data_IF_366597368071
#
_entry.id   IF_366597368071
#
_cell.length_a   1.000
_cell.length_b   1.000
_cell.length_c   1.000
_cell.angle_alpha   90.00
_cell.angle_beta   90.00
_cell.angle_gamma   90.00
#
_symmetry.space_group_name_H-M   'P 1'
#
loop_
_entity.id
_entity.type
_entity.pdbx_description
1 polymer ?
#
# COMPACT_ATOMS: atom_id res chain seq x y z
N UNK A 1 14.98 -14.79 -9.48
CA UNK A 1 14.19 -13.99 -8.08
C UNK A 1 14.80 -12.06 -8.71
N UNK A 2 13.81 -11.31 -9.66
CA UNK A 2 14.31 -10.21 -9.99
C UNK A 2 14.27 -9.24 -8.85
N UNK A 3 15.97 -9.40 -8.51
CA UNK A 3 16.67 -8.29 -7.74
C UNK A 3 15.90 -7.75 -6.47
N UNK A 4 15.64 -8.52 -5.56
CA UNK A 4 14.88 -8.27 -4.47
C UNK A 4 16.08 -9.19 -3.31
N UNK A 5 17.16 -9.35 -3.64
CA UNK A 5 17.95 -10.11 -2.53
C UNK A 5 18.26 -9.77 -1.33
N UNK A 6 18.21 -8.32 -1.04
CA UNK A 6 18.62 -7.15 -0.19
C UNK A 6 16.97 -7.00 0.39
N UNK A 7 16.10 -7.65 0.31
CA UNK A 7 15.06 -6.92 0.46
C UNK A 7 14.82 -8.00 1.71
N UNK A 8 15.07 -7.03 3.18
CA UNK A 8 14.81 -7.87 4.70
C UNK A 8 13.30 -8.27 4.93
N UNK A 9 12.83 -7.57 4.49
CA UNK A 9 11.25 -7.68 4.64
C UNK A 9 10.89 -9.56 3.37
N UNK A 10 11.59 -9.36 2.67
CA UNK A 10 11.58 -10.78 1.33
C UNK A 10 12.29 -12.13 2.45
N UNK A 11 13.60 -11.53 2.57
CA UNK A 11 14.35 -12.47 3.37
C UNK A 11 13.47 -13.34 4.61
N UNK A 12 13.08 -12.42 6.23
CA UNK A 12 12.38 -12.65 6.36
C UNK A 12 10.87 -13.53 6.49
N UNK A 13 10.18 -13.00 5.14
CA UNK A 13 9.31 -14.12 4.84
C UNK A 13 10.07 -15.16 4.32
N UNK A 14 10.85 -15.28 3.74
CA UNK A 14 11.69 -16.59 2.90
C UNK A 14 12.19 -17.48 4.32
N UNK A 15 12.94 -17.11 5.22
CA UNK A 15 13.00 -17.49 6.24
C UNK A 15 11.86 -18.10 6.87
N UNK A 16 10.99 -17.41 7.34
CA UNK A 16 10.08 -17.98 8.49
C UNK A 16 8.88 -18.83 7.51
N UNK A 17 8.95 -19.33 6.15
CA UNK A 17 8.65 -20.03 5.59
C UNK A 17 9.20 -21.49 5.41
N UNK A 18 10.52 -21.56 5.12
CA UNK A 18 10.95 -22.25 5.03
C UNK A 18 10.93 -23.20 6.57
N UNK A 19 11.35 -22.36 7.53
CA UNK A 19 11.52 -22.58 9.01
C UNK A 19 9.94 -23.56 8.93
N UNK A 20 8.76 -23.01 8.81
CA UNK A 20 7.72 -23.48 8.82
C UNK A 20 7.52 -25.14 7.92
N UNK A 21 8.79 -25.39 6.38
CA UNK A 21 8.37 -26.59 6.14
C UNK A 21 9.27 -27.32 6.75
N UNK A 22 10.36 -27.08 7.18
CA UNK A 22 11.00 -27.87 7.67
C UNK A 22 10.44 -28.77 9.12
N UNK A 23 9.77 -27.12 10.18
CA UNK A 23 9.20 -27.49 11.32
C UNK A 23 8.35 -29.09 10.79
N UNK A 24 6.96 -29.06 10.12
CA UNK A 24 6.70 -29.95 9.50
C UNK A 24 6.92 -30.90 9.15
N UNK A 25 7.98 -31.11 8.25
CA UNK A 25 8.63 -32.26 7.31
C UNK A 25 10.13 -32.91 7.69
N UNK A 26 10.75 -31.96 8.65
CA UNK A 26 11.70 -32.29 8.85
C UNK A 26 13.11 -31.91 8.35
N UNK A 27 13.65 -31.32 8.26
CA UNK A 27 15.59 -30.75 7.93
C UNK A 27 16.19 -32.21 6.99
N UNK A 28 16.04 -32.16 5.70
CA UNK A 28 16.53 -32.95 4.61
C UNK A 28 16.69 -32.66 3.22
N UNK A 29 17.58 -33.59 2.71
CA UNK A 29 17.82 -32.97 1.40
C UNK A 29 16.74 -32.40 0.46
N UNK A 30 16.91 -31.36 -0.30
CA UNK A 30 16.33 -30.88 -1.20
C UNK A 30 15.29 -31.77 -1.82
N UNK A 31 15.76 -32.90 -2.51
CA UNK A 31 15.44 -33.89 -3.60
C UNK A 31 14.52 -34.94 -2.41
N UNK A 32 14.57 -34.59 -1.65
CA UNK A 32 14.00 -35.88 -0.28
C UNK A 32 12.37 -35.31 -0.06
N UNK A 33 12.01 -33.98 -0.66
CA UNK A 33 10.93 -33.35 -0.45
C UNK A 33 9.65 -34.03 -1.34
N UNK A 34 8.48 -34.37 -0.30
CA UNK A 34 7.57 -34.74 -1.48
C UNK A 34 6.73 -33.96 -1.55
N UNK A 35 5.34 -34.54 -2.54
CA UNK A 35 4.18 -33.63 -2.39
C UNK A 35 2.86 -34.04 -1.09
N UNK A 36 3.45 -34.52 -0.56
CA UNK A 36 3.10 -34.93 0.94
C UNK A 36 3.50 -33.77 1.65
N UNK A 37 4.56 -33.68 1.91
CA UNK A 37 4.88 -32.25 2.59
C UNK A 37 4.70 -31.10 2.27
N UNK A 38 4.64 -31.02 0.67
CA UNK A 38 3.73 -29.42 0.50
C UNK A 38 2.03 -29.90 0.62
N UNK A 39 1.14 -30.89 0.76
CA UNK A 39 0.13 -31.28 1.30
C UNK A 39 0.04 -30.87 2.97
N UNK A 40 0.96 -31.46 3.57
CA UNK A 40 1.38 -30.98 5.18
C UNK A 40 1.29 -29.63 5.29
N UNK A 41 1.81 -28.80 4.53
CA UNK A 41 2.28 -27.16 4.83
C UNK A 41 0.71 -26.73 4.18
N UNK A 42 -0.09 -26.87 3.02
CA UNK A 42 -1.45 -26.30 3.09
C UNK A 42 -2.11 -26.63 4.34
N UNK A 43 -2.18 -27.80 4.16
CA UNK A 43 -3.24 -28.16 5.32
C UNK A 43 -3.02 -27.25 6.60
N UNK A 44 -2.11 -27.43 6.91
CA UNK A 44 -1.98 -26.58 8.59
C UNK A 44 -1.47 -25.34 8.40
N UNK A 45 -1.37 -24.58 7.06
CA UNK A 45 -1.82 -23.38 7.17
C UNK A 45 -3.62 -23.02 7.03
N UNK A 46 -4.52 -24.34 6.56
CA UNK A 46 -5.42 -24.44 6.50
C UNK A 46 -6.21 -24.07 7.87
N UNK A 47 -5.85 -25.18 8.79
CA UNK A 47 -6.15 -25.33 9.95
C UNK A 47 -5.77 -24.09 11.07
N UNK A 48 -4.57 -23.25 10.70
CA UNK A 48 -4.72 -21.95 11.35
C UNK A 48 -5.31 -20.70 10.76
N UNK A 49 -6.50 -21.30 10.04
CA UNK A 49 -7.07 -20.15 9.28
C UNK A 49 -6.63 -18.78 8.12
N UNK A 50 -5.63 -19.71 7.53
CA UNK A 50 -5.21 -18.34 7.05
C UNK A 50 -5.84 -18.32 5.46
N UNK A 51 -6.21 -16.91 4.95
CA UNK A 51 -7.15 -16.59 3.64
C UNK A 51 -6.16 -17.47 2.41
N UNK A 52 -6.88 -17.84 1.88
CA UNK A 52 -6.14 -18.35 0.56
C UNK A 52 -5.33 -17.46 -0.62
N UNK A 53 -5.49 -16.47 -0.56
CA UNK A 53 -4.15 -15.43 -0.71
C UNK A 53 -2.95 -15.62 0.21
N UNK A 54 -3.18 -15.58 1.31
CA UNK A 54 -1.88 -16.29 2.28
C UNK A 54 -1.07 -17.01 1.69
N UNK A 55 -2.08 -18.37 1.52
CA UNK A 55 -1.13 -19.71 1.46
C UNK A 55 -0.54 -19.63 -0.01
N UNK A 56 -1.35 -18.96 -0.87
CA UNK A 56 -0.85 -18.82 -2.56
C UNK A 56 0.50 -18.43 -2.06
N UNK A 57 0.62 -16.94 -1.69
CA UNK A 57 1.58 -16.36 -1.30
C UNK A 57 3.35 -16.78 -0.37
N UNK A 58 2.66 -17.81 0.54
CA UNK A 58 3.83 -18.61 0.66
C UNK A 58 4.29 -19.92 0.32
N UNK A 59 3.34 -20.58 -0.65
CA UNK A 59 3.73 -21.56 -1.67
C UNK A 59 4.45 -20.82 -3.12
N UNK A 60 4.45 -19.56 -3.56
CA UNK A 60 4.79 -18.82 -3.97
C UNK A 60 6.62 -18.45 -3.73
N UNK A 61 6.90 -18.60 -2.54
CA UNK A 61 7.89 -18.42 -1.92
C UNK A 61 8.91 -19.65 -2.00
N UNK A 62 8.01 -20.35 -1.03
CA UNK A 62 8.78 -21.94 -1.11
C UNK A 62 9.41 -22.87 -2.73
N UNK A 63 7.95 -22.15 -3.21
CA UNK A 63 8.80 -22.77 -4.89
C UNK A 63 9.94 -22.34 -5.59
N UNK A 64 9.92 -20.65 -5.41
CA UNK A 64 11.02 -19.68 -5.88
C UNK A 64 11.88 -20.72 -5.19
N UNK A 65 12.02 -20.70 -3.94
CA UNK A 65 13.43 -21.23 -3.06
C UNK A 65 13.61 -22.61 -4.06
N UNK A 66 13.00 -23.73 -3.76
CA UNK A 66 13.23 -25.07 -4.17
C UNK A 66 13.34 -25.34 -6.21
N UNK A 67 13.26 -24.36 -6.83
CA UNK A 67 13.10 -24.44 -8.43
C UNK A 67 14.55 -23.60 -8.18
N UNK A 68 15.56 -22.60 -7.50
CA UNK A 68 16.72 -21.78 -7.61
C UNK A 68 17.49 -23.08 -7.09
N UNK A 69 17.15 -23.42 -5.73
CA UNK A 69 18.13 -24.41 -5.04
C UNK A 69 18.41 -25.89 -6.24
N UNK A 70 17.13 -26.25 -6.80
CA UNK A 70 17.26 -27.57 -7.91
C UNK A 70 18.05 -27.09 -8.63
N UNK A 71 18.00 -25.96 -9.32
CA UNK A 71 18.75 -25.46 -10.66
C UNK A 71 20.59 -24.94 -10.40
N UNK A 72 20.74 -24.07 -9.06
CA UNK A 72 22.12 -24.58 -8.64
C UNK A 72 22.52 -25.97 -8.48
N UNK A 73 22.02 -26.48 -7.63
CA UNK A 73 22.21 -28.01 -7.50
C UNK A 73 22.36 -29.11 -8.43
N UNK A 74 22.07 -28.80 -9.58
CA UNK A 74 21.41 -29.93 -10.30
C UNK A 74 20.86 -30.60 -10.49
N UNK A 75 19.82 -30.91 -9.90
CA UNK A 75 18.39 -31.15 -9.18
C UNK A 75 17.52 -31.77 -10.42
N UNK A 76 17.28 -32.78 -11.40
CA UNK A 76 16.49 -32.68 -11.73
C UNK A 76 15.20 -33.56 -11.36
N UNK A 77 14.05 -32.93 -10.97
CA UNK A 77 12.90 -33.05 -10.16
C UNK A 77 11.86 -32.09 -10.54
N UNK A 78 10.82 -32.74 -10.39
CA UNK A 78 9.65 -32.18 -10.16
C UNK A 78 9.45 -31.42 -8.61
N UNK A 79 9.13 -30.36 -9.17
CA UNK A 79 8.72 -29.18 -7.26
C UNK A 79 7.90 -29.79 -7.27
N UNK A 80 8.17 -30.40 -5.92
CA UNK A 80 6.56 -31.31 -4.73
C UNK A 80 5.59 -29.66 -4.78
N UNK A 81 6.01 -28.76 -4.55
CA UNK A 81 5.03 -27.54 -4.26
C UNK A 81 4.43 -27.00 -5.07
N UNK A 82 5.18 -27.02 -6.66
CA UNK A 82 4.09 -26.44 -8.28
C UNK A 82 2.90 -27.14 -7.73
N UNK A 83 2.14 -26.22 -8.78
CA UNK A 83 0.49 -26.90 -8.99
C UNK A 83 -0.52 -27.37 -8.11
N UNK A 84 -0.02 -26.95 -6.45
CA UNK A 84 -0.86 -27.34 -5.48
C UNK A 84 -2.34 -26.88 -5.97
N UNK A 85 -3.31 -27.53 -5.34
CA UNK A 85 -4.65 -27.15 -5.36
C UNK A 85 -5.28 -26.43 -3.64
N UNK A 86 -5.19 -25.57 -3.69
CA UNK A 86 -5.58 -24.71 -2.25
C UNK A 86 -6.99 -24.75 -2.47
N UNK A 87 -7.83 -25.05 -2.95
CA UNK A 87 -9.34 -25.46 -2.39
C UNK A 87 -10.00 -23.67 -2.78
N UNK A 88 -11.11 -23.53 -2.37
CA UNK A 88 -12.36 -22.34 -2.38
C UNK A 88 -11.76 -22.13 -0.91
N UNK A 89 -11.03 -20.71 -0.54
CA UNK A 89 -11.48 -20.70 0.44
C UNK A 89 -11.96 -19.38 1.06
N UNK A 90 -11.99 -18.89 1.97
CA UNK A 90 -12.98 -17.71 2.02
C UNK A 90 -12.36 -16.58 1.40
N UNK A 91 -13.12 -16.00 0.84
CA UNK A 91 -13.48 -15.29 -0.61
C UNK A 91 -12.26 -13.66 0.66
N UNK A 92 -11.10 -12.96 -0.46
CA UNK A 92 -11.06 -12.11 0.59
C UNK A 92 -12.25 -10.87 0.97
N UNK A 93 -11.62 -10.59 1.93
CA UNK A 93 -12.75 -9.52 2.40
C UNK A 93 -12.47 -7.98 1.77
N UNK A 94 -13.47 -7.71 1.30
CA UNK A 94 -13.41 -6.56 0.15
C UNK A 94 -13.40 -4.97 0.74
N UNK A 95 -12.18 -5.07 1.02
CA UNK A 95 -12.13 -3.61 1.72
C UNK A 95 -13.36 -2.26 1.26
N UNK A 96 -14.17 -2.17 1.94
CA UNK A 96 -15.30 -0.72 1.87
C UNK A 96 -14.94 0.26 1.87
N UNK A 97 -15.15 1.12 0.44
CA UNK A 97 -14.83 2.98 0.65
C UNK A 97 -15.34 3.21 2.37
N UNK A 98 -14.61 4.31 2.72
CA UNK A 98 -15.45 5.08 3.81
C UNK A 98 -16.55 6.00 3.02
N UNK A 99 -17.95 5.98 3.32
CA UNK A 99 -18.89 6.81 3.14
C UNK A 99 -18.41 8.22 3.32
N UNK A 100 -19.26 9.05 2.61
CA UNK A 100 -18.90 10.98 2.66
C UNK A 100 -19.27 10.96 4.14
N UNK A 101 -20.46 10.99 4.63
CA UNK A 101 -20.33 11.59 5.88
C UNK A 101 -19.34 11.13 6.49
N UNK A 102 -18.94 10.14 6.96
CA UNK A 102 -17.54 9.74 7.82
C UNK A 102 -16.65 10.32 7.38
N UNK A 103 -16.29 9.91 6.05
CA UNK A 103 -15.61 11.26 5.82
C UNK A 103 -15.07 12.60 6.32
N UNK A 104 -16.35 13.50 6.12
CA UNK A 104 -16.83 14.85 6.97
C UNK A 104 -16.31 14.71 8.53
N UNK A 105 -16.80 13.98 9.01
CA UNK A 105 -16.74 13.50 10.29
C UNK A 105 -15.51 13.54 10.49
N UNK A 106 -15.00 12.51 10.14
CA UNK A 106 -13.43 12.40 10.55
C UNK A 106 -12.82 13.43 9.92
N UNK A 107 -12.85 14.34 9.15
CA UNK A 107 -12.17 15.44 8.91
C UNK A 107 -12.39 16.64 10.02
N UNK A 108 -13.55 16.62 10.35
CA UNK A 108 -13.98 17.73 11.57
C UNK A 108 -13.25 17.62 12.55
N UNK A 109 -13.01 16.26 13.01
CA UNK A 109 -12.95 16.01 14.45
C UNK A 109 -11.05 15.76 14.08
N UNK A 110 -10.52 15.95 12.74
CA UNK A 110 -9.49 16.03 12.78
C UNK A 110 -8.70 17.60 13.14
N UNK A 111 -9.76 18.46 12.72
CA UNK A 111 -9.39 19.91 12.63
C UNK A 111 -9.74 20.23 14.40
N UNK A 112 -10.61 19.64 14.80
CA UNK A 112 -10.91 19.83 16.47
C UNK A 112 -9.58 19.52 17.04
N UNK A 113 -9.42 18.62 16.81
CA UNK A 113 -7.61 17.91 17.62
C UNK A 113 -6.35 18.60 16.78
N UNK A 114 -6.27 19.01 15.83
CA UNK A 114 -5.49 19.70 15.06
C UNK A 114 -3.42 19.37 15.45
N UNK A 115 -3.20 18.23 15.17
CA UNK A 115 -2.32 17.48 15.50
C UNK A 115 -1.67 16.23 14.62
N UNK A 116 -0.10 16.14 14.48
CA UNK A 116 0.35 15.73 13.13
C UNK A 116 -0.35 13.94 13.06
N UNK A 117 -1.05 13.52 13.84
CA UNK A 117 -1.78 12.28 13.52
C UNK A 117 -2.85 12.84 12.80
N UNK A 118 -3.71 14.10 13.54
CA UNK A 118 -4.87 14.02 12.28
C UNK A 118 -4.67 14.89 11.23
N UNK A 119 -3.59 15.85 10.72
CA UNK A 119 -2.91 15.59 9.85
C UNK A 119 -2.53 15.34 8.81
N UNK A 120 -2.13 13.56 9.35
CA UNK A 120 -1.72 12.81 8.45
C UNK A 120 -3.34 12.01 7.93
N UNK A 121 -3.91 12.01 8.73
CA UNK A 121 -5.14 11.56 8.30
C UNK A 121 -6.16 12.58 7.42
N UNK A 122 -6.16 13.67 7.87
CA UNK A 122 -7.44 14.40 6.82
C UNK A 122 -6.43 14.89 5.60
N UNK A 123 -5.21 14.95 5.41
CA UNK A 123 -4.16 14.80 4.27
C UNK A 123 -4.85 13.41 2.90
N UNK A 124 -4.63 12.14 4.06
CA UNK A 124 -4.89 11.01 3.07
C UNK A 124 -6.35 10.95 2.71
N UNK A 125 -7.32 11.42 3.16
CA UNK A 125 -8.69 11.62 3.35
C UNK A 125 -9.45 12.30 2.00
N UNK A 126 -8.68 13.42 1.75
CA UNK A 126 -8.65 13.97 0.50
C UNK A 126 -8.24 13.50 -0.65
N UNK A 127 -6.82 13.03 -0.51
CA UNK A 127 -5.59 12.74 -1.71
C UNK A 127 -5.89 11.32 -2.30
N UNK A 128 -6.18 10.48 -1.24
CA UNK A 128 -6.16 9.42 -1.42
C UNK A 128 -4.71 8.00 -1.39
N UNK A 129 -4.16 9.34 -1.21
CA UNK A 129 -1.96 8.68 -1.20
C UNK A 129 -2.09 7.52 -0.33
N UNK A 130 -1.00 6.75 -0.84
CA UNK A 130 -0.94 5.86 -0.02
C UNK A 130 -0.20 6.02 1.57
N UNK A 131 -0.47 5.59 2.57
CA UNK A 131 -0.34 5.89 3.31
C UNK A 131 1.66 6.18 3.71
N UNK A 132 2.61 5.25 3.39
CA UNK A 132 3.69 5.13 3.30
C UNK A 132 4.37 6.68 2.25
N UNK A 133 3.33 7.02 1.26
CA UNK A 133 3.29 8.37 0.72
C UNK A 133 3.32 9.47 1.20
N UNK A 134 2.17 9.37 2.33
CA UNK A 134 1.69 10.36 2.84
C UNK A 134 2.90 10.76 3.84
N UNK A 135 2.50 9.59 4.68
CA UNK A 135 3.72 9.27 6.11
C UNK A 135 5.28 10.10 5.24
N UNK A 136 5.88 9.62 4.13
CA UNK A 136 6.84 9.86 3.92
C UNK A 136 7.13 11.34 3.49
N UNK A 137 6.38 12.11 3.21
CA UNK A 137 6.87 13.20 2.52
C UNK A 137 7.37 14.06 3.28
N UNK A 138 8.19 14.81 2.32
CA UNK A 138 9.53 16.11 2.71
C UNK A 138 8.39 17.20 2.72
N UNK A 139 9.18 18.69 3.38
CA UNK A 139 8.72 19.43 2.83
C UNK A 139 9.22 20.15 1.77
N UNK A 140 10.12 19.55 0.91
CA UNK A 140 10.45 19.76 -0.11
C UNK A 140 9.40 19.17 -1.50
N UNK A 141 8.74 18.47 -0.92
CA UNK A 141 7.73 17.68 -2.09
C UNK A 141 6.38 18.59 -2.04
N UNK A 142 6.51 19.73 -1.41
CA UNK A 142 5.31 20.31 -1.13
C UNK A 142 5.59 21.91 -1.90
N UNK A 143 4.15 21.84 -2.98
CA UNK A 143 4.69 23.58 -3.61
C UNK A 143 2.82 24.35 -3.45
N UNK A 144 3.22 24.67 -2.04
CA UNK A 144 1.61 24.98 -1.41
C UNK A 144 1.43 26.39 -1.76
N UNK A 145 2.62 27.56 -1.98
CA UNK A 145 2.89 28.15 -2.59
C UNK A 145 2.43 28.84 -4.14
N UNK A 146 2.20 28.06 -4.74
CA UNK A 146 1.47 27.92 -6.24
C UNK A 146 0.47 28.34 -6.24
N UNK A 147 0.04 28.95 -7.56
CA UNK A 147 -1.64 29.55 -7.97
C UNK A 147 -2.38 28.14 -7.51
N UNK A 148 -2.28 26.81 -7.61
CA UNK A 148 -2.84 25.65 -7.51
C UNK A 148 -1.87 24.68 -6.26
N UNK A 149 -2.33 24.46 -5.50
CA UNK A 149 -1.20 24.13 -4.16
C UNK A 149 -1.56 22.81 -4.49
N UNK A 150 -0.36 21.68 -4.09
CA UNK A 150 0.13 20.65 -4.75
C UNK A 150 1.46 19.56 -3.80
N UNK A 151 1.05 18.49 -3.83
CA UNK A 151 2.23 17.75 -3.57
C UNK A 151 2.66 16.95 -5.00
N UNK A 152 4.22 17.25 -4.93
CA UNK A 152 4.99 15.93 -5.90
C UNK A 152 5.69 15.21 -5.02
N UNK A 153 4.70 13.90 -5.56
CA UNK A 153 5.38 12.46 -4.89
C UNK A 153 6.35 12.06 -6.08
N UNK A 154 7.74 11.68 -5.51
CA UNK A 154 9.05 11.30 -5.79
C UNK A 154 9.53 10.14 -5.10
N UNK A 155 10.34 9.71 -5.39
CA UNK A 155 11.30 8.95 -4.98
C UNK A 155 12.41 9.00 -4.20
N UNK A 156 12.90 8.86 -2.88
CA UNK A 156 13.46 9.30 -1.79
C UNK A 156 13.93 7.77 -1.12
N UNK A 157 15.31 7.91 -0.39
CA UNK A 157 16.15 6.97 0.16
C UNK A 157 15.13 6.61 1.48
N UNK A 158 14.52 7.65 2.17
CA UNK A 158 13.60 7.08 3.24
C UNK A 158 11.83 6.32 2.89
N UNK A 159 11.98 6.97 1.60
CA UNK A 159 10.45 6.27 0.80
C UNK A 159 10.66 6.37 -0.47
N UNK A 160 10.96 4.34 -0.94
CA UNK A 160 10.66 4.22 -2.17
C UNK A 160 9.33 4.22 -2.41
N UNK A 161 9.22 4.33 -3.97
CA UNK A 161 8.08 4.42 -4.56
C UNK A 161 7.69 2.40 -4.80
N UNK A 162 6.16 2.24 -4.93
CA UNK A 162 5.41 0.84 -5.13
C UNK A 162 6.03 0.57 -6.74
N UNK A 163 5.72 1.36 -7.36
CA UNK A 163 5.64 1.10 -9.10
C UNK A 163 6.16 3.21 -9.38
N UNK A 164 6.41 2.62 -11.21
CA UNK A 164 6.85 3.73 -11.56
C UNK A 164 5.98 4.83 -11.66
N UNK A 165 4.40 4.51 -12.12
CA UNK A 165 3.57 5.36 -11.99
C UNK A 165 3.13 5.72 -10.52
N UNK A 166 3.27 5.84 -9.49
CA UNK A 166 3.35 6.47 -8.30
C UNK A 166 4.18 7.58 -8.37
N UNK A 167 5.04 8.14 -9.01
CA UNK A 167 5.73 9.43 -9.37
C UNK A 167 4.09 10.08 -9.87
N UNK A 168 4.15 11.20 -9.49
CA UNK A 168 2.88 12.13 -9.58
C UNK A 168 2.50 13.64 -8.94
N UNK A 169 2.15 14.63 -9.68
CA UNK A 169 1.65 15.57 -8.56
C UNK A 169 0.56 15.70 -8.19
N UNK A 170 0.00 15.49 -7.27
CA UNK A 170 -1.07 15.39 -6.46
C UNK A 170 -2.30 16.98 -5.83
N UNK A 171 -3.08 17.60 -6.46
CA UNK A 171 -3.84 18.70 -6.31
C UNK A 171 -3.63 18.76 -4.35
N UNK A 172 -3.70 19.68 -4.09
CA UNK A 172 -4.14 19.80 -2.43
C UNK A 172 -5.50 20.81 -2.52
N UNK A 173 -6.66 20.13 -2.01
CA UNK A 173 -7.65 20.50 -1.50
C UNK A 173 -8.54 20.22 -0.62
N UNK A 174 -9.85 20.82 0.39
CA UNK A 174 -10.21 20.76 1.84
C UNK A 174 -9.18 20.53 2.84
N UNK A 175 -9.86 19.19 3.30
CA UNK A 175 -8.79 18.86 4.57
C UNK A 175 -7.41 18.62 4.29
N UNK A 176 -7.17 18.25 3.02
CA UNK A 176 -5.64 17.82 2.38
C UNK A 176 -4.37 19.19 2.57
N UNK A 177 -5.18 20.07 1.90
CA UNK A 177 -4.96 21.28 1.86
C UNK A 177 -4.83 22.54 3.61
N UNK A 178 -5.93 22.15 4.34
CA UNK A 178 -5.42 22.77 5.88
C UNK A 178 -4.76 21.61 6.61
N UNK A 179 -4.43 20.22 6.19
CA UNK A 179 -3.23 19.44 6.84
C UNK A 179 -2.07 19.90 6.94
N UNK A 180 -2.10 19.88 5.52
CA UNK A 180 -0.47 20.12 4.60
C UNK A 180 -0.11 21.77 5.11
N UNK A 181 -1.23 22.63 5.13
CA UNK A 181 -0.30 23.66 5.96
C UNK A 181 -0.21 23.87 7.39
N UNK A 182 -0.49 23.38 8.38
CA UNK A 182 -0.49 23.40 9.92
C UNK A 182 0.84 22.15 10.12
N UNK A 183 0.88 21.64 9.37
CA UNK A 183 1.93 20.59 9.16
C UNK A 183 2.64 21.01 9.03
N UNK A 184 3.09 21.89 7.89
CA UNK A 184 4.25 22.28 7.40
C UNK A 184 4.98 23.47 8.27
N UNK A 185 3.71 24.19 8.88
CA UNK A 185 3.85 25.40 9.76
C UNK A 185 4.38 24.91 11.93
N UNK A 186 4.37 23.41 11.72
CA UNK A 186 4.34 23.03 13.20
C UNK A 186 6.02 22.58 12.93
N UNK A 187 6.68 22.27 12.06
CA UNK A 187 7.93 21.69 11.45
C UNK A 187 8.99 22.26 10.87
N UNK A 188 10.29 22.27 11.78
CA UNK A 188 11.62 23.00 10.86
C UNK A 188 12.30 21.83 9.75
N UNK A 189 11.95 20.31 10.41
CA UNK A 189 13.11 19.98 9.58
C UNK A 189 12.00 19.22 8.08
N UNK A 190 13.18 18.19 7.58
CA UNK A 190 13.12 18.03 6.02
C UNK A 190 11.98 17.15 5.84
N UNK A 191 11.00 16.43 7.23
CA UNK A 191 10.06 15.77 6.88
C UNK A 191 8.78 16.26 7.56
N UNK A 192 7.91 16.09 6.76
CA UNK A 192 6.22 16.48 7.46
C UNK A 192 5.46 15.85 8.34
N UNK A 193 5.97 14.87 8.56
CA UNK A 193 5.74 13.98 9.81
C UNK A 193 7.22 13.20 10.24
N UNK A 194 7.66 13.85 11.20
CA UNK A 194 8.84 13.28 11.57
C UNK A 194 8.94 12.33 12.43
N UNK A 195 8.10 12.09 12.89
CA UNK A 195 6.99 11.09 13.99
C UNK A 195 7.34 9.70 13.24
N UNK A 196 7.10 9.75 12.19
CA UNK A 196 7.28 8.63 11.15
C UNK A 196 8.64 8.03 9.95
N UNK A 197 9.25 9.51 10.55
CA UNK A 197 10.23 8.96 9.27
C UNK A 197 11.43 9.75 10.12
N UNK A 198 12.78 8.78 9.05
CA UNK A 198 13.88 9.10 9.35
C UNK A 198 14.79 9.12 8.37
N UNK A 199 15.98 10.04 8.01
CA UNK A 199 16.46 9.59 6.78
C UNK A 199 16.66 8.71 5.62
N UNK A 200 16.12 7.52 6.48
CA UNK A 200 16.29 6.41 5.50
C UNK A 200 15.48 5.67 5.68
N UNK A 201 14.39 5.53 6.42
CA UNK A 201 13.01 4.89 6.64
C UNK A 201 11.59 5.87 7.25
N UNK A 202 10.31 5.18 6.11
CA UNK A 202 9.30 5.60 6.84
C UNK A 202 9.12 4.18 7.31
N UNK A 203 8.15 4.65 8.82
CA UNK A 203 7.80 3.56 9.83
C UNK A 203 5.94 3.49 9.05
N UNK A 204 5.26 3.09 8.08
CA UNK A 204 4.23 3.47 7.70
C UNK A 204 3.27 2.25 8.80
N UNK A 205 3.65 1.00 8.92
CA UNK A 205 2.95 0.02 9.70
C UNK A 205 3.16 0.66 11.14
N UNK A 206 3.89 1.27 11.28
CA UNK A 206 3.74 1.94 12.67
C UNK A 206 2.57 2.66 12.80
N UNK A 207 2.45 3.92 12.01
CA UNK A 207 1.21 4.91 11.49
C UNK A 207 0.14 4.09 11.42
N UNK A 208 -0.27 3.27 10.68
CA UNK A 208 -1.43 2.68 10.45
C UNK A 208 -1.91 1.43 11.52
N UNK A 209 -1.61 1.61 12.36
CA UNK A 209 -1.89 1.05 13.73
C UNK A 209 -2.61 2.22 14.55
N UNK A 210 -1.72 2.96 14.96
CA UNK A 210 -2.30 4.45 15.36
C UNK A 210 -3.41 5.22 14.40
N UNK A 211 -3.71 5.17 13.51
CA UNK A 211 -4.56 5.94 12.50
C UNK A 211 -5.82 4.78 12.51
N UNK A 212 -5.48 3.84 12.39
CA UNK A 212 -6.75 2.64 12.60
C UNK A 212 -7.42 3.27 13.60
N UNK A 213 -7.01 2.57 14.96
CA UNK A 213 -6.83 2.82 16.37
C UNK A 213 -7.96 3.94 16.68
N UNK A 214 -7.63 4.88 15.85
CA UNK A 214 -8.14 6.36 16.36
C UNK A 214 -9.66 6.76 15.29
N UNK A 215 -9.79 5.95 14.07
CA UNK A 215 -10.15 6.13 12.93
C UNK A 215 -11.54 5.60 13.37
N UNK A 216 -11.52 4.17 14.04
CA UNK A 216 -12.59 3.57 14.13
C UNK A 216 -13.86 3.65 14.92
N UNK A 217 -14.00 4.66 16.03
CA UNK A 217 -15.58 5.71 16.33
C UNK A 217 -16.39 5.81 15.06
N UNK A 218 -15.47 6.47 14.08
CA UNK A 218 -15.85 7.41 13.39
C UNK A 218 -16.27 6.60 12.04
N UNK A 219 -15.56 5.82 11.52
CA UNK A 219 -16.23 4.70 10.04
C UNK A 219 -16.62 3.40 10.45
N UNK A 220 -17.39 3.19 9.43
CA UNK A 220 -18.23 1.69 9.60
C UNK A 220 -17.25 0.67 9.53
N UNK A 221 -17.15 -0.90 10.33
CA UNK A 221 -17.00 -1.89 10.61
C UNK A 221 -15.92 -2.08 9.72
N UNK A 222 -14.65 -2.36 9.27
CA UNK A 222 -13.82 -3.02 8.07
C UNK A 222 -12.94 -1.86 7.54
N UNK A 223 -13.33 -0.78 7.42
CA UNK A 223 -13.01 0.56 6.83
C UNK A 223 -11.23 0.89 7.57
N UNK A 224 -10.54 1.05 6.92
CA UNK A 224 -9.47 1.60 7.70
C UNK A 224 -8.68 2.64 7.14
N UNK A 225 -7.61 3.38 7.14
CA UNK A 225 -6.99 4.68 6.64
C UNK A 225 -6.92 4.17 5.04
N UNK A 226 -6.56 2.96 4.51
CA UNK A 226 -6.46 2.57 3.08
C UNK A 226 -7.76 2.33 2.85
N UNK A 227 -8.89 2.99 2.71
CA UNK A 227 -10.06 3.06 2.67
C UNK A 227 -10.46 4.39 1.73
N UNK A 228 -9.89 5.31 2.36
CA UNK A 228 -9.97 6.50 2.03
C UNK A 228 -9.33 6.64 0.53
N UNK A 229 -8.65 5.82 -0.16
CA UNK A 229 -8.19 5.37 -1.16
C UNK A 229 -9.13 5.14 -2.42
N UNK A 230 -10.08 4.10 -1.68
CA UNK A 230 -11.25 3.61 -2.39
C UNK A 230 -12.48 4.77 -2.64
N UNK A 231 -12.15 5.59 -1.10
CA UNK A 231 -13.62 6.73 -0.86
C UNK A 231 -12.93 7.49 -2.52
N UNK A 232 -11.66 8.23 -2.37
CA UNK A 232 -11.57 9.35 -3.50
C UNK A 232 -11.58 8.66 -4.98
N UNK A 233 -11.85 7.26 -5.33
CA UNK A 233 -11.82 6.81 -6.71
C UNK A 233 -13.30 6.57 -6.49
N UNK A 234 -14.40 6.24 -5.85
CA UNK A 234 -15.84 6.62 -6.17
C UNK A 234 -16.19 8.15 -6.05
N UNK A 235 -15.64 8.96 -5.24
CA UNK A 235 -16.39 10.59 -4.76
C UNK A 235 -15.53 10.99 -6.75
N UNK A 236 -15.02 10.45 -6.65
CA UNK A 236 -14.54 11.12 -8.42
C UNK A 236 -15.36 10.72 -9.81
N UNK A 237 -15.55 9.43 -9.32
CA UNK A 237 -16.27 8.71 -10.21
C UNK A 237 -18.20 9.40 -10.29
N UNK A 238 -18.00 9.46 -8.95
CA UNK A 238 -19.45 10.53 -8.51
C UNK A 238 -19.45 11.82 -9.23
N UNK A 239 -18.90 12.57 -9.53
CA UNK A 239 -18.33 13.51 -10.51
C UNK A 239 -18.02 13.21 -11.52
N UNK A 240 -18.60 12.26 -11.99
CA UNK A 240 -18.13 11.79 -13.58
C UNK A 240 -16.61 12.16 -14.17
N UNK A 241 -15.72 12.10 -13.58
CA UNK A 241 -14.13 12.57 -13.28
C UNK A 241 -13.63 11.17 -14.76
N UNK A 242 -13.08 11.51 -15.45
CA UNK A 242 -12.47 10.46 -16.65
C UNK A 242 -11.51 9.63 -15.77
N UNK A 243 -11.72 8.56 -16.40
CA UNK A 243 -10.89 7.28 -15.50
C UNK A 243 -9.69 7.49 -15.58
N UNK A 244 -9.03 8.34 -16.73
CA UNK A 244 -7.36 8.22 -16.73
C UNK A 244 -7.20 9.46 -16.00
N UNK A 245 -7.87 10.50 -15.84
CA UNK A 245 -7.94 11.69 -14.77
C UNK A 245 -7.58 10.91 -13.21
N UNK A 246 -8.87 9.51 -12.77
CA UNK A 246 -8.73 9.11 -11.49
C UNK A 246 -7.58 8.40 -11.72
N UNK A 247 -6.96 7.75 -12.73
CA UNK A 247 -5.94 6.84 -12.44
C UNK A 247 -4.57 7.41 -12.24
N UNK A 248 -4.64 9.00 -13.02
CA UNK A 248 -3.44 9.79 -12.43
C UNK A 248 -3.49 10.30 -11.13
N UNK A 249 -4.18 10.90 -10.39
CA UNK A 249 -4.29 11.11 -9.30
C UNK A 249 -4.27 10.08 -8.59
N UNK A 250 -4.41 8.95 -8.12
CA UNK A 250 -4.43 7.73 -7.87
C UNK A 250 -3.50 7.04 -7.56
N UNK A 251 -2.55 7.33 -8.57
CA UNK A 251 -1.37 6.63 -9.07
C UNK A 251 -1.84 5.44 -9.49
N UNK A 252 -2.73 4.86 -10.17
CA UNK A 252 -2.89 3.73 -10.46
C UNK A 252 -2.51 3.32 -11.80
N UNK A 253 -2.03 1.88 -12.22
CA UNK A 253 -1.94 1.37 -12.89
C UNK A 253 -2.95 1.35 -14.35
N UNK A 254 -2.41 2.40 -15.74
CA UNK A 254 -3.42 1.99 -16.77
C UNK A 254 -3.36 1.02 -17.40
N UNK A 255 -4.35 0.26 -17.53
CA UNK A 255 -4.56 -1.11 -18.50
C UNK A 255 -4.05 -0.50 -20.13
N UNK A 256 -4.36 0.35 -20.86
CA UNK A 256 -4.31 0.74 -22.20
C UNK A 256 -2.95 1.29 -22.77
N UNK A 257 -2.55 0.53 -23.35
CA UNK A 257 -1.12 1.05 -24.42
C UNK A 257 -1.28 2.40 -24.92
N UNK A 258 -2.46 2.93 -25.36
CA UNK A 258 -2.37 4.10 -25.94
C UNK A 258 -2.40 5.42 -24.42
N UNK A 259 -2.82 5.32 -23.19
CA UNK A 259 -2.46 6.13 -22.20
C UNK A 259 -1.26 6.44 -21.60
N UNK A 260 -0.28 5.10 -22.31
CA UNK A 260 1.19 5.21 -21.54
C UNK A 260 1.79 6.78 -22.63
N UNK A 261 1.08 7.20 -23.94
CA UNK A 261 1.67 8.30 -24.59
C UNK A 261 1.31 9.55 -24.51
N UNK A 262 2.21 10.48 -24.22
CA UNK A 262 1.79 11.53 -23.88
C UNK A 262 2.36 11.88 -22.06
N UNK A 263 2.06 13.20 -22.23
CA UNK A 263 2.75 14.13 -21.11
C UNK A 263 1.77 13.82 -19.60
N UNK A 264 0.28 13.20 -19.62
CA UNK A 264 -0.66 13.08 -18.68
C UNK A 264 -1.35 14.43 -18.81
N UNK A 265 -2.08 14.59 -17.90
CA UNK A 265 -3.18 15.57 -17.87
C UNK A 265 -2.41 16.76 -17.06
N UNK A 266 -2.47 18.05 -17.51
CA UNK A 266 -2.06 19.52 -16.55
C UNK A 266 -2.59 19.67 -14.96
N UNK A 267 -1.78 19.93 -14.19
CA UNK A 267 -2.07 20.10 -12.91
C UNK A 267 -3.59 20.94 -12.78
N UNK A 268 -4.10 21.65 -13.58
CA UNK A 268 -5.14 22.40 -13.42
C UNK A 268 -6.44 21.48 -13.75
N UNK A 269 -6.12 20.84 -14.33
CA UNK A 269 -7.24 19.17 -14.89
C UNK A 269 -7.37 18.51 -13.94
N UNK A 270 -6.74 18.13 -13.25
CA UNK A 270 -6.90 17.62 -12.01
C UNK A 270 -7.13 18.22 -10.78
N UNK A 271 -6.74 19.34 -10.49
CA UNK A 271 -7.15 20.29 -9.46
C UNK A 271 -9.42 20.47 -9.24
N UNK A 272 -9.41 20.62 -10.63
CA UNK A 272 -10.49 21.01 -11.26
C UNK A 272 -11.29 19.83 -10.72
N UNK A 273 -11.23 18.59 -11.13
CA UNK A 273 -12.06 17.64 -10.60
C UNK A 273 -11.96 16.93 -8.85
N UNK A 274 -10.66 17.51 -8.41
CA UNK A 274 -10.31 17.18 -6.73
C UNK A 274 -11.49 18.19 -6.47
N UNK A 275 -11.69 19.52 -6.64
CA UNK A 275 -12.50 20.56 -6.32
C UNK A 275 -14.11 20.27 -6.42
N UNK A 276 -14.68 19.42 -7.39
CA UNK A 276 -15.66 18.82 -7.55
C UNK A 276 -16.14 17.72 -6.47
N UNK A 277 -15.44 17.14 -6.03
CA UNK A 277 -15.42 15.75 -5.54
C UNK A 277 -15.30 16.26 -3.55
N UNK A 278 -15.50 17.56 -3.34
CA UNK A 278 -15.43 18.58 -1.63
C UNK A 278 -16.84 18.42 -0.93
#
# INVERSE_FOLDING_TARGET
MKGRTDDKKFRQLAERVTDHVISLSGDKALSAYTIHDAKAFRDTLKARGAATTRIKRNFAVVRSIWNLSAREHGINKPNPFANMHYGTGAEPVKRMPVPIDSIRLVQNECMKLDDDIRWLIALISDTGMRLAEAAGLRIGDLHIQNDIPFVRLEEHASRPLKTTGSRRDIPLVGSALWAVQRAAAENDGPFLFPRYCSTTKCKADYASNTLNKWMKPYVPEGCVIHSFRHSLRDRLRACECPSEIIDQIGGWATTSVGQGYGSGYPLANLHRWMKHME
#
